data_IF_792176966888
#
_entry.id   IF_792176966888
#
_cell.length_a   1.000
_cell.length_b   1.000
_cell.length_c   1.000
_cell.angle_alpha   90.00
_cell.angle_beta   90.00
_cell.angle_gamma   90.00
#
_symmetry.space_group_name_H-M   'P 1'
#
loop_
_entity.id
_entity.type
_entity.pdbx_description
1 polymer ?
#
# COMPACT_ATOMS: atom_id res chain seq x y z
N UNK A 1 10.49 18.32 -0.48
CA UNK A 1 9.66 19.85 -0.39
C UNK A 1 8.75 19.43 0.35
N UNK A 2 8.33 20.80 1.13
CA UNK A 2 7.00 21.17 1.83
C UNK A 2 5.85 21.91 0.78
N UNK A 3 4.75 21.56 1.78
CA UNK A 3 3.75 21.83 1.30
C UNK A 3 3.84 21.00 -0.40
N UNK A 4 3.26 20.33 -1.11
CA UNK A 4 3.16 19.52 -2.09
C UNK A 4 2.36 18.34 -1.90
N UNK A 5 0.58 18.19 -2.23
CA UNK A 5 0.38 17.07 -2.29
C UNK A 5 1.22 15.78 -3.62
N UNK A 6 0.97 15.23 -3.52
CA UNK A 6 2.29 14.04 -4.01
C UNK A 6 0.66 12.38 -4.21
N UNK A 7 -0.09 12.33 -4.70
CA UNK A 7 -1.01 11.56 -5.20
C UNK A 7 -0.59 10.93 -6.37
N UNK A 8 -0.71 9.23 -6.05
CA UNK A 8 -0.60 8.38 -6.33
C UNK A 8 -1.72 7.12 -6.53
N UNK A 9 -2.57 7.78 -6.68
CA UNK A 9 -3.90 6.99 -7.22
C UNK A 9 -3.84 5.45 -7.97
N UNK A 10 -4.56 4.56 -7.25
CA UNK A 10 -4.88 3.10 -7.47
C UNK A 10 -5.75 2.97 -8.62
N UNK A 11 -6.59 3.59 -8.47
CA UNK A 11 -7.75 3.42 -9.23
C UNK A 11 -9.11 4.77 -9.78
N UNK A 12 -9.65 4.57 -10.49
CA UNK A 12 -11.22 5.78 -10.84
C UNK A 12 -11.31 6.42 -9.57
N UNK A 13 -11.84 5.76 -8.40
CA UNK A 13 -12.26 6.83 -7.42
C UNK A 13 -11.10 7.52 -6.47
N UNK A 14 -9.95 6.91 -6.49
CA UNK A 14 -8.86 7.77 -5.97
C UNK A 14 -8.30 8.76 -7.09
N UNK A 15 -8.34 8.64 -8.19
CA UNK A 15 -8.00 9.12 -9.27
C UNK A 15 -9.15 10.60 -9.14
N UNK A 16 -10.36 10.30 -8.91
CA UNK A 16 -11.30 11.18 -8.69
C UNK A 16 -11.12 12.33 -7.82
N UNK A 17 -10.84 11.87 -6.51
CA UNK A 17 -10.24 12.41 -4.94
C UNK A 17 -9.27 13.15 -5.43
N UNK A 18 -8.16 13.15 -5.94
CA UNK A 18 -7.02 13.31 -6.39
C UNK A 18 -7.25 14.81 -6.91
N UNK A 19 -7.91 14.53 -8.54
CA UNK A 19 -8.35 15.56 -8.97
C UNK A 19 -9.36 16.61 -8.39
N UNK A 20 -9.96 16.28 -7.48
CA UNK A 20 -11.15 16.99 -6.75
C UNK A 20 -10.58 18.10 -5.49
N UNK A 21 -9.35 17.20 -5.01
CA UNK A 21 -8.26 17.78 -3.99
C UNK A 21 -7.52 19.13 -4.72
N UNK A 22 -6.78 18.47 -5.86
CA UNK A 22 -5.86 19.80 -6.90
C UNK A 22 -6.38 21.01 -7.47
N UNK A 23 -8.24 20.35 -7.55
CA UNK A 23 -9.13 21.76 -7.97
C UNK A 23 -9.11 22.95 -6.72
N UNK A 24 -9.35 21.84 -5.29
CA UNK A 24 -10.60 22.70 -4.16
C UNK A 24 -9.63 23.94 -3.57
N UNK A 25 -8.01 22.57 -3.29
CA UNK A 25 -7.09 23.09 -2.35
C UNK A 25 -5.89 25.02 -3.60
N UNK A 26 -6.04 25.73 -2.94
CA UNK A 26 -5.36 27.49 -3.61
C UNK A 26 -4.14 27.65 -3.17
N UNK A 27 -3.64 26.99 -2.22
CA UNK A 27 -2.12 27.06 -2.13
C UNK A 27 -1.13 25.95 -1.88
N UNK A 28 -1.80 24.73 -1.85
CA UNK A 28 -0.57 23.42 -1.93
C UNK A 28 -0.73 23.08 -3.48
N UNK A 29 0.32 23.30 -4.38
CA UNK A 29 0.94 22.30 -5.18
C UNK A 29 0.28 20.78 -5.40
N UNK A 30 -0.02 20.12 -6.80
CA UNK A 30 -0.41 19.08 -6.87
C UNK A 30 0.12 17.97 -7.39
N UNK A 31 1.12 17.23 -7.54
CA UNK A 31 1.81 16.23 -8.88
C UNK A 31 0.76 15.01 -8.26
N UNK A 32 0.15 14.50 -9.50
CA UNK A 32 -0.76 13.26 -10.21
C UNK A 32 -0.03 11.76 -10.50
N UNK A 33 0.65 11.02 -10.12
CA UNK A 33 1.36 10.07 -10.46
C UNK A 33 0.26 8.79 -11.21
N UNK A 34 -0.08 9.08 -12.31
CA UNK A 34 -0.49 8.31 -12.98
C UNK A 34 -0.32 6.69 -13.90
N UNK A 35 -0.84 5.94 -13.53
CA UNK A 35 -0.36 5.09 -14.03
C UNK A 35 -0.52 4.64 -15.88
N UNK A 36 0.27 3.66 -16.91
CA UNK A 36 0.52 3.70 -18.29
C UNK A 36 -0.62 2.03 -18.34
N UNK A 37 -0.39 1.28 -17.70
CA UNK A 37 -1.08 0.27 -17.95
C UNK A 37 -2.55 -0.09 -16.70
N UNK A 38 -3.17 -0.92 -17.25
CA UNK A 38 -4.93 -0.79 -16.51
C UNK A 38 -4.25 -1.67 -15.23
N UNK A 39 -5.31 -1.42 -14.40
CA UNK A 39 -5.71 -1.43 -12.57
C UNK A 39 -6.93 -1.53 -12.69
N UNK A 40 -7.40 -2.85 -11.98
CA UNK A 40 -8.53 -2.79 -11.54
C UNK A 40 -9.27 -1.71 -10.59
N UNK A 41 -10.70 -1.67 -10.57
CA UNK A 41 -11.50 -0.91 -9.44
C UNK A 41 -11.60 -1.55 -8.44
N UNK A 42 -10.54 -0.45 -7.03
CA UNK A 42 -11.12 -1.52 -5.49
C UNK A 42 -12.39 -1.16 -5.15
N UNK A 43 -12.80 -2.36 -4.71
CA UNK A 43 -14.00 -2.27 -4.05
C UNK A 43 -14.31 -1.20 -2.55
N UNK A 44 -13.21 -1.02 -1.84
CA UNK A 44 -13.20 -0.37 -0.71
C UNK A 44 -13.29 1.34 -1.05
N UNK A 45 -12.59 1.41 -2.39
CA UNK A 45 -12.43 3.14 -2.61
C UNK A 45 -13.43 3.80 -3.32
N UNK A 46 -13.87 5.15 -2.20
CA UNK A 46 -14.70 5.98 -2.53
C UNK A 46 -13.97 7.55 -2.41
N UNK A 47 -14.68 8.26 -2.77
CA UNK A 47 -13.64 9.47 -2.95
C UNK A 47 -13.83 10.22 -1.80
N UNK A 48 -14.87 9.98 -1.02
CA UNK A 48 -14.31 10.00 0.63
C UNK A 48 -13.50 9.54 1.12
N UNK A 49 -13.01 8.14 1.05
CA UNK A 49 -12.56 7.69 1.62
C UNK A 49 -10.81 7.59 1.11
N UNK A 50 -10.19 8.00 0.10
CA UNK A 50 -9.45 8.64 -0.76
C UNK A 50 -9.27 10.22 -0.61
N UNK A 51 -10.38 10.95 -0.28
CA UNK A 51 -10.01 12.52 0.08
C UNK A 51 -9.14 12.45 1.26
N UNK A 52 -9.10 11.46 2.37
CA UNK A 52 -8.54 11.11 4.07
C UNK A 52 -6.89 11.19 3.17
N UNK A 53 -6.41 11.40 2.23
CA UNK A 53 -5.15 10.71 1.95
C UNK A 53 -4.11 9.15 2.09
N UNK A 54 -5.61 8.68 3.21
CA UNK A 54 -5.19 7.09 3.46
C UNK A 54 -6.29 6.98 3.83
N UNK A 55 -6.67 5.08 4.16
CA UNK A 55 -7.48 4.67 4.34
C UNK A 55 -7.68 2.88 4.20
N UNK A 56 -8.43 2.43 5.02
CA UNK A 56 -8.10 0.75 5.20
C UNK A 56 -9.34 0.26 3.75
N UNK A 57 -7.73 -0.22 2.77
CA UNK A 57 -8.80 -1.14 1.62
C UNK A 57 -9.27 -2.25 2.01
N UNK A 58 -8.49 -2.88 2.72
CA UNK A 58 -9.26 -4.12 3.00
C UNK A 58 -8.87 -4.48 4.78
N UNK A 59 -9.99 -4.54 5.37
CA UNK A 59 -9.48 -5.38 6.68
C UNK A 59 -9.58 -6.80 7.33
N UNK A 60 -9.32 -6.45 8.21
CA UNK A 60 -9.67 -8.52 8.93
C UNK A 60 -11.05 -8.89 9.52
N UNK A 61 -11.37 -9.86 9.10
CA UNK A 61 -12.73 -10.26 9.89
C UNK A 61 -13.01 -9.79 11.23
N UNK A 62 -14.18 -8.49 11.69
CA UNK A 62 -14.24 -8.55 12.45
C UNK A 62 -13.68 -9.51 14.33
N UNK A 63 -13.43 -9.08 15.13
CA UNK A 63 -12.73 -10.39 16.48
C UNK A 63 -11.36 -10.93 15.97
N UNK A 64 -11.02 -10.82 15.12
CA UNK A 64 -9.43 -11.40 14.73
C UNK A 64 -8.01 -10.18 15.01
N UNK A 65 -6.90 -10.85 15.54
CA UNK A 65 -5.99 -10.22 15.74
C UNK A 65 -5.23 -9.62 15.07
N UNK A 66 -5.03 -8.78 13.94
CA UNK A 66 -3.97 -8.12 13.34
C UNK A 66 -2.64 -8.79 13.40
N UNK A 67 -2.17 -9.36 12.29
CA UNK A 67 -0.86 -10.01 12.50
C UNK A 67 0.78 -8.98 11.60
N UNK A 68 0.01 -8.14 10.85
CA UNK A 68 0.55 -7.70 9.96
C UNK A 68 -0.15 -6.51 9.08
N UNK A 69 0.50 -5.33 8.95
CA UNK A 69 0.13 -4.45 8.24
C UNK A 69 1.00 -3.62 7.25
N UNK A 70 0.13 -3.90 6.17
CA UNK A 70 0.90 -3.53 4.72
C UNK A 70 0.32 -1.98 4.33
N UNK A 71 1.08 -0.96 3.90
CA UNK A 71 0.77 -0.29 3.13
C UNK A 71 1.52 -0.16 1.57
N UNK A 72 0.42 0.25 0.52
CA UNK A 72 0.61 0.50 -0.38
C UNK A 72 0.36 1.67 -1.30
N UNK A 73 0.64 1.84 -2.22
CA UNK A 73 -0.08 2.66 -2.92
C UNK A 73 -0.04 2.41 -4.68
N UNK A 74 -1.18 3.24 -5.21
CA UNK A 74 -1.16 2.76 -6.79
C UNK A 74 -1.59 1.51 -7.18
N UNK A 75 -1.30 0.88 -8.22
CA UNK A 75 -0.88 -0.64 -8.67
C UNK A 75 -0.24 -1.71 -7.80
N UNK A 76 0.38 -0.98 -6.54
CA UNK A 76 1.24 -2.00 -6.06
C UNK A 76 -0.64 -2.47 -4.73
N UNK A 77 -1.41 -1.62 -4.66
CA UNK A 77 -2.72 -1.83 -3.92
C UNK A 77 -3.36 -3.33 -4.44
N UNK A 78 -3.29 -3.45 -5.66
CA UNK A 78 -3.74 -4.52 -6.20
C UNK A 78 -3.08 -5.59 -6.03
N UNK A 79 -1.82 -5.66 -6.06
CA UNK A 79 -0.90 -6.71 -5.76
C UNK A 79 -0.64 -7.04 -4.16
N UNK A 80 -0.79 -5.91 -2.90
CA UNK A 80 -1.04 -6.27 -1.90
C UNK A 80 -2.27 -6.54 -1.76
N UNK A 81 -3.47 -6.48 -2.26
CA UNK A 81 -4.86 -6.96 -1.83
C UNK A 81 -4.59 -8.47 -2.11
N UNK A 82 -4.17 -9.05 -3.56
CA UNK A 82 -3.60 -10.49 -3.54
C UNK A 82 -3.06 -11.10 -2.58
N UNK A 83 -2.37 -10.77 -1.98
CA UNK A 83 -1.15 -11.35 -1.14
C UNK A 83 -1.62 -11.34 0.41
N UNK A 84 -2.71 -10.22 0.61
CA UNK A 84 -3.83 -10.94 2.14
C UNK A 84 -4.28 -11.84 1.43
N UNK A 85 -5.07 -12.10 0.75
CA UNK A 85 -5.70 -12.89 0.48
C UNK A 85 -4.70 -14.30 0.35
N UNK A 86 -3.65 -14.41 -0.39
CA UNK A 86 -2.57 -15.69 -0.48
C UNK A 86 -2.06 -16.07 1.18
N UNK A 87 -1.55 -14.82 2.30
CA UNK A 87 -1.27 -15.28 3.66
C UNK A 87 -2.91 -15.46 4.29
N UNK A 88 -3.65 -15.10 4.31
CA UNK A 88 -5.12 -15.66 4.96
C UNK A 88 -5.24 -16.76 5.01
N UNK A 89 -5.27 -17.43 3.47
CA UNK A 89 -5.66 -18.79 3.05
C UNK A 89 -4.31 -19.91 3.74
N UNK A 90 -3.58 -19.35 2.91
CA UNK A 90 -1.66 -19.91 3.59
C UNK A 90 -1.70 -20.49 4.70
N UNK A 91 -1.26 -19.37 5.47
CA UNK A 91 -0.63 -19.28 6.34
C UNK A 91 -1.32 -18.40 7.75
N UNK A 92 -2.70 -18.76 7.46
CA UNK A 92 -3.95 -18.10 8.54
C UNK A 92 -3.68 -16.74 9.34
N UNK A 93 -2.81 -16.32 8.87
CA UNK A 93 -2.78 -14.92 9.01
C UNK A 93 -3.50 -13.68 8.50
N UNK A 94 -3.60 -13.08 9.57
CA UNK A 94 -4.80 -11.60 9.22
C UNK A 94 -4.09 -10.55 9.15
N UNK A 95 -4.02 -10.15 7.78
CA UNK A 95 -3.61 -8.98 7.11
C UNK A 95 -4.02 -7.78 6.87
N UNK A 96 -3.71 -6.52 7.53
CA UNK A 96 -4.56 -5.52 7.26
C UNK A 96 -3.50 -4.54 6.51
N UNK A 97 -3.80 -3.63 5.47
CA UNK A 97 -3.43 -2.85 5.17
C UNK A 97 -3.22 -0.72 5.46
N UNK A 98 -2.23 -0.49 6.33
CA UNK A 98 -1.73 0.94 6.92
C UNK A 98 -0.38 0.63 7.26
N UNK A 99 0.16 2.05 7.97
CA UNK A 99 1.49 2.12 8.30
C UNK A 99 2.73 0.87 8.11
N UNK A 100 3.74 1.42 7.46
CA UNK A 100 4.68 0.35 7.87
C UNK A 100 5.97 0.25 8.43
N UNK A 101 6.58 -0.38 9.58
CA UNK A 101 7.84 -0.24 10.28
C UNK A 101 9.00 -1.65 8.82
N UNK A 102 8.84 -1.97 7.66
CA UNK A 102 9.35 -2.27 7.06
C UNK A 102 9.31 -2.23 5.71
N UNK A 103 10.37 -1.56 4.64
CA UNK A 103 9.70 -0.87 3.66
C UNK A 103 10.80 -2.20 2.06
N UNK A 104 9.38 -1.81 1.53
CA UNK A 104 9.97 -2.94 0.39
C UNK A 104 9.44 -2.17 -1.08
N UNK A 105 10.67 -1.91 -1.75
CA UNK A 105 10.89 -0.94 -3.09
C UNK A 105 12.01 -1.17 -3.83
N UNK A 106 11.90 -0.44 -5.12
CA UNK A 106 13.37 -0.47 -6.09
C UNK A 106 14.29 0.55 -5.10
N UNK A 107 15.08 -0.01 -4.96
CA UNK A 107 16.23 0.82 -4.37
C UNK A 107 17.45 0.91 -5.54
N UNK A 108 17.12 1.40 -7.14
CA UNK A 108 17.92 1.14 -8.03
C UNK A 108 17.26 1.21 -9.10
N UNK A 109 18.34 1.49 -10.38
CA UNK A 109 17.51 2.05 -11.49
C UNK A 109 16.46 0.81 -11.87
N UNK A 110 15.68 1.11 -13.04
CA UNK A 110 14.93 0.43 -13.79
C UNK A 110 15.28 -0.46 -14.78
N UNK A 111 14.76 -1.62 -15.49
CA UNK A 111 15.32 -1.90 -16.55
C UNK A 111 14.78 -1.72 -17.75
N UNK A 112 14.66 -2.00 -18.94
CA UNK A 112 14.31 -2.40 -20.61
C UNK A 112 13.60 -3.77 -20.24
N UNK A 113 12.10 -4.20 -20.50
CA UNK A 113 11.48 -5.03 -20.83
C UNK A 113 10.38 -4.47 -20.34
N UNK A 114 9.17 -5.63 -20.88
CA UNK A 114 7.60 -5.61 -20.86
C UNK A 114 7.59 -5.58 -19.27
N UNK A 115 6.64 -4.85 -19.02
CA UNK A 115 6.26 -4.28 -17.37
C UNK A 115 5.98 -5.95 -16.55
N UNK A 116 5.21 -6.61 -16.76
CA UNK A 116 4.49 -8.19 -16.11
C UNK A 116 6.26 -8.45 -16.01
N UNK A 117 7.24 -9.02 -17.10
CA UNK A 117 8.62 -9.45 -16.54
C UNK A 117 9.39 -8.10 -15.48
N UNK A 118 9.49 -7.28 -15.74
CA UNK A 118 9.66 -6.02 -14.49
C UNK A 118 9.58 -6.54 -13.25
N UNK A 119 7.99 -6.44 -13.15
CA UNK A 119 7.44 -6.88 -11.56
C UNK A 119 8.04 -8.07 -11.51
N UNK A 120 8.06 -9.35 -12.20
CA UNK A 120 8.75 -10.48 -11.18
C UNK A 120 10.33 -10.36 -11.09
N UNK A 121 10.92 -9.44 -11.98
CA UNK A 121 12.09 -9.37 -12.10
C UNK A 121 12.24 -8.52 -9.96
N UNK A 122 11.60 -7.77 -10.11
CA UNK A 122 12.36 -7.11 -8.75
C UNK A 122 11.17 -8.02 -7.98
N UNK A 123 10.41 -8.89 -7.94
CA UNK A 123 9.66 -9.57 -6.82
C UNK A 123 8.69 -8.93 -6.45
N UNK A 124 7.94 -7.63 -7.38
CA UNK A 124 6.92 -6.98 -6.87
C UNK A 124 6.14 -7.93 -6.87
N UNK A 125 5.50 -8.84 -7.13
CA UNK A 125 4.60 -9.96 -7.33
C UNK A 125 3.40 -10.28 -5.35
N UNK A 126 2.81 -10.69 -5.63
CA UNK A 126 1.90 -11.07 -4.91
C UNK A 126 2.90 -12.33 -3.87
N UNK A 127 3.60 -13.55 -4.46
CA UNK A 127 4.12 -14.29 -3.61
C UNK A 127 5.66 -13.72 -3.28
N UNK A 128 6.09 -12.58 -4.19
CA UNK A 128 7.24 -11.64 -3.53
C UNK A 128 6.89 -11.13 -2.08
N UNK A 129 6.02 -11.04 -2.05
CA UNK A 129 5.39 -9.79 -1.22
C UNK A 129 5.38 -10.76 0.11
N UNK A 130 4.50 -12.21 -0.33
CA UNK A 130 4.38 -12.73 1.03
C UNK A 130 5.74 -13.50 1.62
N UNK A 131 6.61 -13.90 0.73
CA UNK A 131 7.43 -14.20 1.29
C UNK A 131 8.44 -13.06 2.71
N UNK A 132 8.58 -11.96 2.01
CA UNK A 132 8.57 -10.40 2.78
C UNK A 132 8.09 -10.47 3.88
N UNK A 133 6.75 -10.30 3.81
CA UNK A 133 5.73 -10.31 4.92
C UNK A 133 5.98 -11.38 6.42
N UNK A 134 6.48 -12.73 5.68
CA UNK A 134 6.50 -14.20 6.77
C UNK A 134 7.55 -13.35 7.59
N UNK A 135 8.96 -13.12 6.63
CA UNK A 135 9.77 -12.59 6.93
C UNK A 135 10.19 -11.43 7.96
N UNK A 136 9.19 -10.65 7.77
CA UNK A 136 8.71 -9.28 8.68
C UNK A 136 8.59 -10.24 10.20
N UNK A 137 7.32 -11.02 10.13
CA UNK A 137 6.16 -10.97 10.99
C UNK A 137 7.63 -11.89 11.79
N UNK A 138 8.65 -12.89 11.45
CA UNK A 138 9.33 -13.73 12.05
C UNK A 138 10.60 -12.73 12.45
N UNK A 139 10.81 -11.86 12.04
CA UNK A 139 12.02 -10.37 12.62
C UNK A 139 11.29 -10.01 14.18
N UNK A 140 10.49 -9.81 14.19
CA UNK A 140 9.48 -9.09 15.00
C UNK A 140 8.86 -10.23 15.64
N UNK A 141 9.28 -11.32 16.25
CA UNK A 141 8.44 -12.44 16.96
C UNK A 141 9.46 -11.88 17.93
N UNK A 142 8.26 -12.08 19.20
CA UNK A 142 8.82 -11.93 21.13
C UNK A 142 8.97 -10.35 20.87
N UNK A 143 8.59 -9.22 19.97
CA UNK A 143 8.93 -8.28 20.23
C UNK A 143 7.03 -6.96 20.12
N UNK A 144 6.01 -8.28 19.54
CA UNK A 144 5.05 -7.15 19.23
C UNK A 144 4.60 -6.31 20.12
N UNK A 145 4.54 -6.68 21.81
CA UNK A 145 4.14 -5.63 22.59
C UNK A 145 4.57 -4.31 22.96
N UNK A 146 6.19 -4.72 22.54
CA UNK A 146 6.62 -3.06 22.26
C UNK A 146 6.65 -2.42 21.17
N UNK A 147 6.22 -2.81 20.06
CA UNK A 147 5.79 -2.39 18.62
C UNK A 147 4.93 -0.82 18.59
N UNK A 148 5.56 0.15 18.69
CA UNK A 148 4.87 1.23 18.47
C UNK A 148 4.49 1.79 16.84
N UNK A 149 3.34 2.52 16.84
CA UNK A 149 3.02 3.22 15.54
C UNK A 149 4.60 3.87 15.13
N UNK A 150 4.84 3.44 14.03
CA UNK A 150 6.12 4.41 13.10
C UNK A 150 5.32 6.20 13.22
N UNK A 151 4.26 6.54 13.21
CA UNK A 151 4.25 7.85 13.63
C UNK A 151 3.79 8.58 14.77
N UNK A 152 4.40 7.69 16.12
CA UNK A 152 4.37 8.04 17.44
C UNK A 152 6.09 8.10 17.27
N UNK A 153 6.02 9.91 16.97
CA UNK A 153 7.70 10.30 17.32
C UNK A 153 7.67 10.85 18.83
N UNK A 154 9.04 10.85 19.02
CA UNK A 154 9.85 11.83 20.07
C UNK A 154 9.15 12.91 20.51
N UNK A 155 9.50 13.70 19.91
CA UNK A 155 9.34 15.56 19.94
C UNK A 155 9.20 15.96 18.42
#
# INVERSE_FOLDING_TARGET
MPNIHVWRPADGSETSAACLTALSTRETPSIIALTRHDLPQLEASSIEAASMGGYICRDVTEGKSVDLIIVSTRSEVSVCIEATKILEKEYGLNARVVYAHQHFGINGFGASGPANSLFNKFELTPAGLCDRALKTISFYEGAYESLKSPIEVAF
#
